data_IF_903551388635
#
_entry.id   IF_903551388635
#
_cell.length_a   1.000
_cell.length_b   1.000
_cell.length_c   1.000
_cell.angle_alpha   90.00
_cell.angle_beta   90.00
_cell.angle_gamma   90.00
#
_symmetry.space_group_name_H-M   'P 1'
#
loop_
_entity.id
_entity.type
_entity.pdbx_description
1 polymer ?
#
# COMPACT_ATOMS: atom_id res chain seq x y z
N UNK A 1 -26.67 7.20 -0.05
CA UNK A 1 -25.25 7.47 0.82
C UNK A 1 -24.10 6.66 0.78
N UNK A 2 -23.36 6.08 0.40
CA UNK A 2 -21.85 5.67 0.86
C UNK A 2 -21.77 5.58 2.31
N UNK A 3 -21.76 4.37 3.15
CA UNK A 3 -21.43 3.81 4.12
C UNK A 3 -19.62 4.49 4.44
N UNK A 4 -19.45 4.35 5.86
CA UNK A 4 -17.90 4.67 5.89
C UNK A 4 -17.30 3.77 5.78
N UNK A 5 -17.65 2.34 5.69
CA UNK A 5 -16.95 1.27 4.94
C UNK A 5 -16.94 1.44 3.78
N UNK A 6 -17.69 1.46 3.16
CA UNK A 6 -17.89 1.74 1.54
C UNK A 6 -16.67 2.12 1.40
N UNK A 7 -16.88 3.77 1.63
CA UNK A 7 -15.59 5.35 1.44
C UNK A 7 -14.23 4.72 1.66
N UNK A 8 -14.23 4.10 2.83
CA UNK A 8 -13.11 3.35 3.52
C UNK A 8 -12.36 2.41 1.71
N UNK A 9 -12.99 1.04 1.44
CA UNK A 9 -13.10 0.39 0.73
C UNK A 9 -12.46 0.90 -0.69
N UNK A 10 -13.75 1.76 -1.15
CA UNK A 10 -13.25 2.58 -2.10
C UNK A 10 -11.72 3.43 -2.27
N UNK A 11 -11.40 3.90 -1.32
CA UNK A 11 -10.14 4.89 -1.19
C UNK A 11 -8.88 3.73 -1.29
N UNK A 12 -8.87 2.85 -0.60
CA UNK A 12 -8.13 1.95 -0.81
C UNK A 12 -7.50 1.01 -1.81
N UNK A 13 -8.88 0.89 -2.51
CA UNK A 13 -8.90 0.32 -3.89
C UNK A 13 -8.45 1.27 -4.65
N UNK A 14 -8.82 2.41 -4.79
CA UNK A 14 -8.45 3.65 -5.70
C UNK A 14 -7.10 3.83 -5.50
N UNK A 15 -6.32 3.93 -4.55
CA UNK A 15 -4.89 4.25 -4.81
C UNK A 15 -3.89 3.03 -4.54
N UNK A 16 -4.50 1.58 -4.27
CA UNK A 16 -3.59 -0.08 -4.42
C UNK A 16 -3.75 0.37 -6.34
N UNK A 17 -4.70 0.26 -6.82
CA UNK A 17 -4.56 0.61 -8.28
C UNK A 17 -3.67 1.38 -9.38
N UNK A 18 -3.45 2.42 -8.30
CA UNK A 18 -2.03 3.60 -8.94
C UNK A 18 -0.88 2.91 -8.92
N UNK A 19 -0.61 1.81 -7.85
CA UNK A 19 0.71 1.53 -7.22
C UNK A 19 1.55 1.08 -8.27
N UNK A 20 2.68 1.46 -8.65
CA UNK A 20 3.64 0.86 -9.63
C UNK A 20 3.61 -0.88 -9.41
N UNK A 21 4.07 -1.57 -10.18
CA UNK A 21 4.40 -3.23 -10.30
C UNK A 21 3.39 -4.03 -9.46
N UNK A 22 1.98 -2.96 -9.45
CA UNK A 22 0.48 -3.87 -9.31
C UNK A 22 -0.16 -4.11 -10.98
N UNK A 23 -1.15 -5.05 -11.03
CA UNK A 23 -1.78 -5.49 -11.88
C UNK A 23 -2.96 -4.17 -12.54
N UNK A 24 -2.63 -3.33 -11.71
CA UNK A 24 -3.34 -2.01 -12.25
C UNK A 24 -5.51 -2.08 -12.35
N UNK A 25 -5.97 -3.30 -11.97
CA UNK A 25 -7.14 -3.86 -11.95
C UNK A 25 -7.56 -4.27 -10.46
N UNK A 26 -8.97 -4.11 -9.86
CA UNK A 26 -9.49 -4.84 -8.67
C UNK A 26 -9.80 -6.06 -8.75
N UNK A 27 -9.52 -6.84 -8.41
CA UNK A 27 -10.15 -8.32 -7.95
C UNK A 27 -11.04 -8.23 -7.05
N UNK A 28 -11.91 -9.47 -7.11
CA UNK A 28 -12.75 -9.94 -5.76
C UNK A 28 -11.97 -9.94 -4.53
N UNK A 29 -10.73 -10.49 -4.66
CA UNK A 29 -9.81 -10.68 -3.40
C UNK A 29 -9.65 -9.23 -2.86
N UNK A 30 -9.28 -8.87 -3.19
CA UNK A 30 -8.55 -7.27 -2.69
C UNK A 30 -9.77 -6.05 -2.39
N UNK A 31 -11.15 -6.54 -2.83
CA UNK A 31 -12.49 -5.75 -2.03
C UNK A 31 -12.72 -6.73 -0.60
N UNK A 32 -12.11 -7.56 -0.96
CA UNK A 32 -12.41 -8.63 0.86
C UNK A 32 -11.32 -8.42 1.40
N UNK A 33 -10.26 -8.10 1.44
CA UNK A 33 -8.65 -7.98 2.25
C UNK A 33 -9.04 -6.27 2.57
N UNK A 34 -9.79 -5.10 1.46
CA UNK A 34 -10.25 -4.16 1.86
C UNK A 34 -11.00 -3.51 3.37
N UNK A 35 -11.83 -4.45 2.70
CA UNK A 35 -13.46 -4.85 4.02
C UNK A 35 -12.49 -5.47 5.32
N UNK A 36 -11.52 -6.44 5.27
CA UNK A 36 -11.19 -6.64 6.24
C UNK A 36 -10.28 -6.05 7.33
N UNK A 37 -9.55 -5.38 6.76
CA UNK A 37 -8.96 -3.87 7.05
C UNK A 37 -9.81 -3.15 7.70
N UNK A 38 -10.75 -2.33 7.18
CA UNK A 38 -11.60 -1.59 8.03
C UNK A 38 -12.24 -2.53 9.08
N UNK A 39 -12.85 -3.35 8.73
CA UNK A 39 -13.39 -4.02 9.91
C UNK A 39 -12.32 -4.45 11.61
N UNK A 40 -11.20 -4.66 10.87
CA UNK A 40 -10.44 -4.32 11.91
C UNK A 40 -9.92 -3.12 12.62
N UNK A 41 -10.54 -2.32 11.94
CA UNK A 41 -10.21 -0.64 12.72
C UNK A 41 -8.93 -0.37 11.65
N UNK A 42 -8.19 -0.81 11.37
CA UNK A 42 -7.02 -0.09 10.34
C UNK A 42 -7.16 1.15 9.83
N UNK A 43 -6.81 2.00 10.35
CA UNK A 43 -6.75 3.47 10.03
C UNK A 43 -5.91 3.53 8.42
N UNK A 44 -6.35 4.49 7.96
CA UNK A 44 -6.40 5.03 6.62
C UNK A 44 -5.22 4.88 5.64
N UNK A 45 -4.55 5.99 6.72
CA UNK A 45 -3.14 6.74 6.74
C UNK A 45 -1.94 5.14 6.88
N UNK A 46 -2.44 4.30 7.80
CA UNK A 46 -1.60 3.13 8.05
C UNK A 46 -1.65 2.38 6.80
N UNK A 47 -2.82 2.27 5.62
CA UNK A 47 -2.73 1.22 4.72
C UNK A 47 -2.41 1.93 3.63
N UNK A 48 -2.19 3.38 3.79
CA UNK A 48 -1.01 4.44 2.60
C UNK A 48 0.06 4.35 3.10
N UNK A 49 0.70 4.14 4.22
CA UNK A 49 2.23 4.26 5.01
C UNK A 49 2.51 2.71 4.14
N UNK A 50 2.05 1.59 4.36
CA UNK A 50 2.14 0.23 4.21
C UNK A 50 2.16 0.53 2.74
N UNK A 51 1.34 0.99 1.55
CA UNK A 51 2.06 1.02 0.31
C UNK A 51 3.74 1.98 -0.22
N UNK A 52 3.32 3.24 0.70
CA UNK A 52 4.90 3.69 0.42
C UNK A 52 6.23 3.14 1.05
N UNK A 53 5.69 1.87 2.14
CA UNK A 53 7.20 1.27 2.32
C UNK A 53 7.46 -0.02 1.63
N UNK A 54 5.88 -0.43 1.46
CA UNK A 54 6.47 -1.78 0.11
C UNK A 54 6.34 -1.26 -1.31
N UNK A 55 6.39 -0.27 -1.64
CA UNK A 55 6.84 -0.33 -3.27
C UNK A 55 8.42 0.48 -2.71
N UNK A 56 8.86 1.33 -1.47
CA UNK A 56 10.15 1.52 -1.65
C UNK A 56 10.90 0.03 -1.52
N UNK A 57 10.69 -0.74 -0.47
CA UNK A 57 11.18 -2.06 -0.81
C UNK A 57 11.25 -2.57 -2.05
N UNK A 58 10.28 -2.53 -2.67
CA UNK A 58 10.63 -3.19 -3.66
C UNK A 58 11.32 -2.37 -4.65
N UNK A 59 11.70 -1.11 -4.70
CA UNK A 59 12.27 -0.43 -5.62
C UNK A 59 13.32 -0.72 -5.51
N UNK A 60 14.05 -0.07 -3.95
CA UNK A 60 15.48 -0.27 -3.32
C UNK A 60 15.80 -1.60 -3.27
N UNK A 61 15.62 -2.92 -3.45
CA UNK A 61 16.24 -3.92 -3.55
C UNK A 61 16.80 -3.93 -3.98
N UNK A 62 18.05 -4.91 -3.67
CA UNK A 62 19.61 -5.20 -4.23
C UNK A 62 19.41 -6.10 -5.25
N UNK A 63 18.29 -7.15 -5.20
CA UNK A 63 18.05 -8.44 -6.03
C UNK A 63 17.87 -7.96 -7.33
N UNK A 64 19.23 -8.33 -8.54
CA UNK A 64 18.74 -8.19 -10.00
C UNK A 64 17.78 -8.75 -10.95
N UNK A 65 16.81 -9.78 -10.27
CA UNK A 65 15.90 -9.88 -11.14
C UNK A 65 14.51 -9.49 -11.26
N UNK A 66 13.82 -9.79 -12.50
CA UNK A 66 12.83 -9.53 -12.95
C UNK A 66 11.28 -9.52 -11.42
N UNK A 67 10.98 -8.60 -10.98
CA UNK A 67 9.88 -8.81 -10.65
C UNK A 67 8.63 -8.85 -11.01
N UNK A 68 8.20 -9.80 -10.34
CA UNK A 68 6.43 -10.41 -10.52
C UNK A 68 5.44 -9.01 -10.40
N UNK A 69 4.75 -8.91 -10.74
CA UNK A 69 3.70 -7.64 -10.57
C UNK A 69 2.64 -8.16 -9.30
N UNK A 70 2.48 -7.37 -8.58
CA UNK A 70 1.52 -7.41 -6.85
C UNK A 70 0.42 -8.25 -7.45
N UNK A 71 0.26 -8.99 -7.48
CA UNK A 71 -1.31 -9.82 -7.81
C UNK A 71 -2.45 -9.25 -6.84
N UNK A 72 -2.14 -9.04 -5.87
CA UNK A 72 -3.44 -8.61 -5.23
C UNK A 72 -3.01 -7.64 -4.13
N UNK A 73 -4.11 -7.26 -3.20
CA UNK A 73 -4.30 -5.88 -1.93
C UNK A 73 -3.34 -7.16 -0.97
N UNK A 74 -3.55 -8.33 -0.80
CA UNK A 74 -3.26 -9.42 0.79
C UNK A 74 -1.87 -8.73 0.87
N UNK A 75 -1.07 -8.56 -0.14
CA UNK A 75 0.38 -8.49 0.14
C UNK A 75 1.45 -7.23 0.49
N UNK A 76 0.14 -6.65 1.00
CA UNK A 76 0.07 -5.69 1.62
C UNK A 76 0.30 -5.43 3.39
N UNK A 77 -0.84 -6.73 3.31
CA UNK A 77 -1.31 -6.62 4.73
C UNK A 77 -0.21 -7.44 5.85
N UNK A 78 0.84 -8.10 5.66
CA UNK A 78 1.87 -8.38 6.59
C UNK A 78 2.39 -6.75 6.32
N UNK A 79 2.77 -6.07 6.15
CA UNK A 79 3.50 -4.27 5.68
C UNK A 79 2.38 -3.60 6.80
N UNK A 80 1.23 -4.07 6.59
CA UNK A 80 0.65 -3.19 7.47
C UNK A 80 0.18 -3.35 8.79
N UNK A 81 0.90 -4.77 9.22
CA UNK A 81 1.00 -5.45 10.27
C UNK A 81 1.92 -4.89 10.78
N UNK A 82 3.33 -4.77 10.24
CA UNK A 82 4.38 -3.97 11.21
C UNK A 82 4.29 -2.73 11.62
N UNK A 83 3.76 -2.10 10.64
CA UNK A 83 3.40 -0.64 10.98
C UNK A 83 2.82 -0.06 12.23
N UNK A 84 1.54 -1.32 12.46
CA UNK A 84 0.81 -1.29 13.95
C UNK A 84 1.65 -1.54 15.15
N UNK A 85 2.66 -3.03 14.50
CA UNK A 85 3.32 -3.74 15.80
C UNK A 85 4.40 -2.29 16.18
N UNK A 86 5.36 -1.85 15.03
CA UNK A 86 6.31 -0.60 15.05
C UNK A 86 6.17 0.22 14.14
N UNK A 87 5.66 1.30 14.50
CA UNK A 87 5.30 2.91 14.21
C UNK A 87 6.51 3.19 13.60
N UNK A 88 7.28 3.62 12.18
CA UNK A 88 8.11 4.01 12.09
C UNK A 88 8.02 5.28 12.32
N UNK A 89 9.17 6.58 12.48
CA UNK A 89 9.11 7.79 12.85
C UNK A 89 8.68 8.65 11.60
N UNK A 90 7.76 9.12 11.16
CA UNK A 90 7.09 9.96 10.43
C UNK A 90 8.22 10.87 9.15
N UNK A 91 9.09 11.38 10.35
CA UNK A 91 10.60 11.79 9.19
C UNK A 91 11.20 10.51 8.30
N UNK A 92 10.94 9.15 8.70
CA UNK A 92 11.39 8.19 7.52
C UNK A 92 10.25 7.93 6.48
N UNK A 93 8.94 7.67 6.61
CA UNK A 93 7.89 8.04 5.90
C UNK A 93 8.19 8.71 4.58
N UNK A 94 8.16 9.84 4.63
CA UNK A 94 8.71 11.26 4.17
C UNK A 94 9.85 11.25 3.60
N UNK A 95 11.17 10.71 4.20
CA UNK A 95 12.17 10.04 3.62
C UNK A 95 12.37 9.12 1.97
N UNK A 96 11.30 8.45 2.69
CA UNK A 96 11.14 7.28 1.30
C UNK A 96 10.21 7.56 0.27
N UNK A 97 9.48 8.31 0.41
CA UNK A 97 8.39 9.15 -0.40
C UNK A 97 9.58 9.83 -1.20
N UNK A 98 10.62 11.30 -0.73
CA UNK A 98 11.43 11.65 -1.21
C UNK A 98 12.04 10.86 -2.12
N UNK A 99 12.53 10.16 -1.44
CA UNK A 99 14.05 8.91 -2.47
C UNK A 99 12.98 8.44 -3.59
N UNK A 100 11.62 7.75 -3.87
CA UNK A 100 10.89 7.53 -4.60
C UNK A 100 11.16 8.62 -5.65
N UNK A 101 10.21 9.81 -5.27
CA UNK A 101 10.47 10.73 -6.23
C UNK A 101 11.93 10.59 -7.17
N UNK A 102 13.04 10.89 -6.44
CA UNK A 102 14.14 10.48 -6.89
C UNK A 102 14.49 9.85 -7.94
N UNK A 103 13.73 8.80 -7.96
CA UNK A 103 13.95 7.17 -8.68
C UNK A 103 13.29 7.11 -9.65
N UNK A 104 12.45 8.54 -10.19
CA UNK A 104 11.57 8.69 -11.01
C UNK A 104 10.10 7.32 -10.46
N UNK A 105 9.87 6.95 -9.64
CA UNK A 105 8.52 6.35 -9.30
C UNK A 105 7.82 6.96 -8.34
N UNK A 106 6.71 7.11 -9.10
CA UNK A 106 5.47 8.40 -8.20
C UNK A 106 5.40 7.74 -7.02
N UNK A 107 5.10 8.15 -5.85
CA UNK A 107 4.85 7.32 -4.70
C UNK A 107 3.56 7.71 -4.35
N UNK A 108 3.13 6.32 -3.99
CA UNK A 108 1.41 6.37 -3.29
C UNK A 108 0.88 7.61 -2.65
N UNK A 109 -0.23 7.76 -3.20
CA UNK A 109 -0.65 9.32 -2.88
C UNK A 109 -2.19 9.05 -1.66
#
# INVERSE_FOLDING_TARGET
MRTAQSRYVAHVLDRYVTLPGTLRRVLRQDRRTALALYRRGVRLDVVHNAFVLAVARRTFRSDAGRLEPIRCLQYFVPVVDELIEEPPLPEYLDYLKSRLINAGVLPPA
#
